data_IF_451041734608
#
_entry.id   IF_451041734608
#
_cell.length_a   1.000
_cell.length_b   1.000
_cell.length_c   1.000
_cell.angle_alpha   90.00
_cell.angle_beta   90.00
_cell.angle_gamma   90.00
#
_symmetry.space_group_name_H-M   'P 1'
#
loop_
_entity.id
_entity.type
_entity.pdbx_description
1 polymer ?
#
# COMPACT_ATOMS: atom_id res chain seq x y z
N UNK A 1 17.52 19.45 -1.92
CA UNK A 1 17.03 18.30 -1.12
C UNK A 1 15.92 19.21 0.00
N UNK A 2 14.74 19.00 0.22
CA UNK A 2 14.00 19.54 0.81
C UNK A 2 14.06 18.67 2.29
N UNK A 3 13.71 19.42 3.40
CA UNK A 3 13.94 18.34 4.48
C UNK A 3 13.07 17.88 4.82
N UNK A 4 13.05 17.06 5.57
CA UNK A 4 12.17 16.04 6.23
C UNK A 4 10.74 16.86 6.39
N UNK A 5 10.80 18.08 7.23
CA UNK A 5 9.69 18.83 7.29
C UNK A 5 8.47 18.76 6.30
N UNK A 6 9.15 19.50 5.06
CA UNK A 6 8.88 19.90 3.86
C UNK A 6 8.13 18.60 3.47
N UNK A 7 8.24 17.34 3.61
CA UNK A 7 8.30 16.11 2.80
C UNK A 7 6.17 15.52 3.90
N UNK A 8 6.45 16.13 5.00
CA UNK A 8 4.82 16.16 5.48
C UNK A 8 4.02 17.03 5.54
N UNK A 9 4.03 17.87 4.76
CA UNK A 9 3.19 19.55 4.65
C UNK A 9 2.07 18.78 3.64
N UNK A 10 1.95 17.76 3.06
CA UNK A 10 1.01 16.69 2.45
C UNK A 10 0.24 15.72 3.28
N UNK A 11 -0.10 16.02 4.54
CA UNK A 11 -0.58 14.82 5.32
C UNK A 11 -1.86 15.08 5.80
N UNK A 12 -3.08 14.55 5.57
CA UNK A 12 -4.13 14.25 6.01
C UNK A 12 -4.76 13.07 6.78
N UNK A 13 -5.22 13.08 7.73
CA UNK A 13 -6.12 12.24 8.93
C UNK A 13 -7.79 12.10 8.28
N UNK A 14 -8.04 10.95 8.37
CA UNK A 14 -9.23 10.70 7.93
C UNK A 14 -9.97 9.34 9.45
N UNK A 15 -11.10 9.89 9.60
CA UNK A 15 -11.35 9.16 11.08
C UNK A 15 -10.94 9.23 12.23
N UNK A 16 -10.68 8.41 13.21
CA UNK A 16 -10.80 8.43 14.65
C UNK A 16 -9.56 7.21 14.59
N UNK A 17 -8.75 7.16 15.78
CA UNK A 17 -8.03 6.29 16.37
C UNK A 17 -9.53 4.96 16.68
N UNK A 18 -9.20 3.47 16.46
CA UNK A 18 -8.14 2.98 15.92
C UNK A 18 -8.18 2.99 14.45
N UNK A 19 -9.31 3.21 13.73
CA UNK A 19 -9.75 3.12 12.54
C UNK A 19 -9.31 4.43 11.53
N UNK A 20 -7.83 4.93 11.78
CA UNK A 20 -7.45 6.14 11.15
C UNK A 20 -6.79 6.24 9.66
N UNK A 21 -7.26 6.93 9.13
CA UNK A 21 -6.75 6.95 7.56
C UNK A 21 -5.50 7.92 7.34
N UNK A 22 -4.08 7.44 6.87
CA UNK A 22 -3.21 8.16 6.62
C UNK A 22 -3.33 8.91 4.91
N UNK A 23 -3.70 10.02 4.60
CA UNK A 23 -3.43 10.22 3.58
C UNK A 23 -2.37 11.23 3.14
N UNK A 24 -1.69 11.05 2.00
CA UNK A 24 -0.31 11.02 1.79
C UNK A 24 0.42 11.36 0.35
N UNK A 25 0.12 12.96 -0.26
CA UNK A 25 1.03 12.97 -1.60
C UNK A 25 2.52 12.76 -1.43
N UNK A 26 2.81 11.25 -2.57
CA UNK A 26 3.53 11.00 -2.42
C UNK A 26 4.86 11.91 -3.27
N UNK A 27 5.97 12.42 -3.03
CA UNK A 27 7.01 13.06 -3.52
C UNK A 27 7.34 12.45 -4.72
N UNK A 28 7.26 13.80 -6.32
CA UNK A 28 7.65 13.07 -7.16
C UNK A 28 8.50 11.82 -7.67
N UNK A 29 10.11 12.29 -6.62
CA UNK A 29 10.66 10.95 -7.46
C UNK A 29 10.14 10.10 -6.57
N UNK A 30 9.59 9.56 -5.69
CA UNK A 30 9.47 8.12 -5.29
C UNK A 30 7.93 8.01 -5.90
N UNK A 31 7.08 8.61 -6.48
CA UNK A 31 6.39 8.50 -7.61
C UNK A 31 7.00 7.82 -8.99
N UNK A 32 7.84 8.27 -9.30
CA UNK A 32 8.88 8.24 -10.86
C UNK A 32 9.24 6.94 -10.25
N UNK A 33 9.72 6.12 -9.06
CA UNK A 33 10.12 5.15 -8.96
C UNK A 33 8.99 4.15 -8.92
N UNK A 34 8.03 4.21 -8.45
CA UNK A 34 6.97 3.44 -8.42
C UNK A 34 6.70 3.53 -9.75
N UNK A 35 5.98 4.26 -10.37
CA UNK A 35 5.94 3.97 -12.16
C UNK A 35 6.77 3.34 -12.74
N UNK A 36 7.96 3.55 -12.51
CA UNK A 36 8.64 2.48 -13.36
C UNK A 36 8.97 1.04 -13.24
N UNK A 37 7.66 0.52 -12.20
CA UNK A 37 7.83 -0.65 -12.04
C UNK A 37 6.57 -0.98 -12.97
N UNK A 38 5.95 -0.26 -13.76
CA UNK A 38 4.60 -1.04 -14.29
C UNK A 38 5.15 -1.54 -15.25
N UNK A 39 5.91 -1.09 -15.77
CA UNK A 39 6.11 -2.17 -17.69
C UNK A 39 6.88 -3.53 -17.11
N UNK A 40 8.00 -3.95 -16.37
CA UNK A 40 8.25 -5.10 -15.59
C UNK A 40 6.96 -5.88 -14.92
N UNK A 41 5.77 -5.26 -14.18
CA UNK A 41 4.74 -5.81 -13.98
C UNK A 41 3.51 -6.50 -14.88
N UNK A 42 3.75 -5.79 -15.95
CA UNK A 42 2.94 -5.46 -17.21
C UNK A 42 3.55 -6.56 -18.07
N UNK A 43 4.73 -6.74 -18.39
CA UNK A 43 5.58 -8.07 -18.97
C UNK A 43 5.05 -9.01 -18.14
N UNK A 44 5.19 -9.31 -16.86
CA UNK A 44 5.02 -10.54 -16.43
C UNK A 44 2.84 -11.22 -16.52
N UNK A 45 2.48 -10.05 -16.39
CA UNK A 45 0.82 -10.01 -16.83
C UNK A 45 0.71 -11.11 -18.19
N UNK A 46 2.07 -10.08 -19.17
CA UNK A 46 1.14 -10.60 -20.62
C UNK A 46 2.22 -12.12 -20.64
N UNK A 47 3.03 -12.66 -20.13
CA UNK A 47 3.87 -13.58 -20.18
C UNK A 47 2.99 -15.15 -19.78
N UNK A 48 3.46 -16.03 -20.65
CA UNK A 48 2.97 -17.61 -20.62
C UNK A 48 3.23 -17.84 -18.62
N UNK A 49 4.19 -17.73 -18.12
CA UNK A 49 4.37 -17.56 -17.02
C UNK A 49 3.60 -17.14 -15.48
N UNK A 50 2.82 -16.26 -16.46
CA UNK A 50 2.22 -15.46 -15.60
C UNK A 50 1.20 -16.01 -14.54
N UNK A 51 0.47 -17.26 -14.95
CA UNK A 51 -0.37 -18.41 -14.05
C UNK A 51 0.44 -18.35 -12.50
N UNK A 52 1.78 -18.35 -12.82
CA UNK A 52 2.54 -18.53 -11.05
C UNK A 52 2.66 -18.08 -10.70
N UNK A 53 2.90 -16.23 -11.24
CA UNK A 53 3.15 -14.55 -10.25
C UNK A 53 1.83 -14.29 -10.45
N UNK A 54 1.15 -14.18 -11.20
CA UNK A 54 -0.32 -13.54 -11.28
C UNK A 54 -1.22 -14.18 -10.40
N UNK A 55 -1.66 -13.62 -9.09
CA UNK A 55 -2.88 -14.59 -8.22
C UNK A 55 -4.44 -13.27 -9.22
N UNK A 56 -4.84 -14.03 -9.63
CA UNK A 56 -6.24 -13.97 -9.63
C UNK A 56 -6.98 -14.22 -8.79
N UNK A 57 -7.55 -13.13 -7.68
CA UNK A 57 -8.22 -13.71 -6.96
C UNK A 57 -8.84 -14.52 -6.85
N UNK A 58 -8.71 -16.11 -7.25
CA UNK A 58 -9.84 -17.21 -8.03
C UNK A 58 -10.39 -17.47 -6.36
N UNK A 59 -11.82 -17.24 -6.53
CA UNK A 59 -12.41 -17.96 -5.64
C UNK A 59 -13.48 -17.00 -4.65
N UNK A 60 -12.95 -15.17 -4.80
CA UNK A 60 -13.69 -14.25 -4.47
C UNK A 60 -14.97 -13.46 -5.31
N UNK A 61 -14.54 -14.08 -6.81
CA UNK A 61 -15.46 -13.23 -7.73
C UNK A 61 -14.47 -12.02 -8.61
N UNK A 62 -13.27 -11.44 -8.16
CA UNK A 62 -12.31 -10.73 -8.62
C UNK A 62 -11.71 -11.33 -9.97
N UNK A 63 -11.91 -10.10 -10.45
CA UNK A 63 -11.22 -9.73 -11.88
C UNK A 63 -9.80 -9.03 -12.26
N UNK A 64 -9.88 -8.33 -11.06
CA UNK A 64 -8.36 -7.38 -10.83
C UNK A 64 -7.13 -8.37 -11.04
N UNK A 65 -6.48 -7.79 -12.40
CA UNK A 65 -5.05 -8.75 -12.11
C UNK A 65 -3.91 -7.79 -10.86
N UNK A 66 -3.23 -8.80 -10.22
CA UNK A 66 -2.55 -8.79 -9.06
C UNK A 66 -1.23 -9.47 -9.51
N UNK A 67 -0.08 -8.42 -9.23
CA UNK A 67 1.47 -8.84 -9.58
C UNK A 67 2.54 -8.80 -8.87
N UNK A 68 3.03 -9.92 -8.77
CA UNK A 68 4.23 -8.86 -7.06
C UNK A 68 5.30 -8.18 -7.32
N UNK A 69 5.47 -7.59 -6.93
CA UNK A 69 6.86 -6.54 -7.20
C UNK A 69 8.26 -7.02 -6.73
N UNK A 70 8.52 -7.53 -7.51
CA UNK A 70 9.80 -8.37 -7.17
C UNK A 70 11.06 -7.75 -5.93
N UNK A 71 11.50 -7.90 -5.23
CA UNK A 71 12.27 -7.55 -3.98
C UNK A 71 13.56 -7.03 -4.74
N UNK A 72 13.77 -7.25 -5.51
CA UNK A 72 15.36 -6.47 -6.58
C UNK A 72 14.77 -4.67 -7.53
N UNK A 73 13.78 -4.80 -7.39
CA UNK A 73 12.92 -3.30 -7.85
C UNK A 73 12.53 -2.31 -6.56
N UNK A 74 12.00 -3.07 -5.64
CA UNK A 74 12.26 -2.13 -4.17
C UNK A 74 13.02 -2.10 -3.42
N UNK A 75 14.19 -2.83 -3.26
CA UNK A 75 15.34 -2.38 -2.08
C UNK A 75 16.47 -1.85 -2.69
N UNK A 76 16.39 -1.26 -4.09
CA UNK A 76 17.22 -0.28 -4.64
C UNK A 76 16.59 0.82 -5.24
N UNK A 77 15.96 1.71 -4.03
CA UNK A 77 14.94 2.61 -4.45
C UNK A 77 14.71 3.13 -3.01
N UNK A 78 14.87 4.60 -3.21
CA UNK A 78 14.20 5.64 -1.79
C UNK A 78 12.90 5.17 -1.20
N UNK A 79 11.79 4.45 -2.03
CA UNK A 79 10.70 4.37 -1.55
C UNK A 79 10.62 2.88 -0.26
N UNK A 80 11.77 2.15 0.19
CA UNK A 80 11.49 1.37 1.09
C UNK A 80 11.53 1.84 2.58
N UNK A 81 12.69 3.08 2.43
CA UNK A 81 13.03 3.85 3.85
C UNK A 81 11.32 5.26 3.37
N UNK A 82 11.05 5.40 2.39
CA UNK A 82 10.03 6.65 2.53
C UNK A 82 8.74 6.34 3.35
N UNK A 83 8.58 4.58 3.10
CA UNK A 83 7.47 3.82 3.48
C UNK A 83 7.42 3.65 5.18
N UNK A 84 8.33 3.42 4.90
CA UNK A 84 8.90 3.41 6.48
C UNK A 84 8.75 4.28 7.17
N UNK A 85 9.18 5.43 7.38
CA UNK A 85 9.04 6.92 7.89
C UNK A 85 7.98 7.06 7.87
N UNK A 86 6.86 6.85 7.15
CA UNK A 86 5.65 7.74 7.01
C UNK A 86 4.52 7.00 8.11
N UNK A 87 5.15 5.35 7.84
CA UNK A 87 4.35 4.49 8.82
C UNK A 87 4.92 4.47 10.12
N UNK A 88 5.88 4.94 10.71
CA UNK A 88 6.58 5.68 11.92
C UNK A 88 5.56 6.58 12.47
N UNK A 89 5.88 7.51 10.85
CA UNK A 89 5.13 9.01 11.84
C UNK A 89 3.70 8.63 12.11
N UNK A 90 2.70 7.75 11.15
CA UNK A 90 1.15 7.56 11.48
C UNK A 90 1.60 6.67 12.77
N UNK A 91 2.58 5.65 13.47
CA UNK A 91 2.32 5.11 14.78
C UNK A 91 2.49 6.28 15.73
N UNK A 92 3.19 7.48 15.42
CA UNK A 92 3.24 8.48 16.47
C UNK A 92 1.77 9.18 16.56
N UNK A 93 1.62 9.63 15.33
CA UNK A 93 0.12 10.26 15.27
C UNK A 93 -1.26 9.74 15.88
N UNK A 94 -0.92 8.55 15.41
CA UNK A 94 -2.15 7.51 16.64
C UNK A 94 -1.70 7.64 17.99
N UNK A 95 -0.89 7.86 18.72
CA UNK A 95 -0.31 8.15 20.12
C UNK A 95 -0.38 6.18 20.52
N UNK A 96 0.23 5.57 19.29
CA UNK A 96 0.74 4.64 19.78
C UNK A 96 1.96 4.22 20.50
N UNK A 97 1.85 3.86 21.59
CA UNK A 97 2.97 3.66 22.56
C UNK A 97 4.06 2.58 22.04
N UNK A 98 5.17 2.83 21.60
CA UNK A 98 5.88 2.24 20.67
C UNK A 98 7.36 2.92 21.36
N UNK A 99 7.66 3.45 22.38
CA UNK A 99 8.67 4.34 22.91
C UNK A 99 9.07 4.06 24.30
N UNK A 100 10.60 3.22 24.18
CA UNK A 100 10.59 3.42 25.91
C UNK A 100 11.09 4.14 27.10
N UNK A 101 11.32 4.41 27.49
CA UNK A 101 11.55 5.53 28.70
C UNK A 101 12.77 6.10 28.34
N UNK A 102 13.72 5.81 27.70
CA UNK A 102 14.94 6.22 27.05
C UNK A 102 14.51 6.82 25.41
N UNK A 103 13.51 6.93 24.86
CA UNK A 103 12.64 7.51 24.02
C UNK A 103 13.50 6.87 22.37
N UNK A 104 13.66 5.44 23.01
CA UNK A 104 14.26 4.57 21.82
C UNK A 104 12.59 3.69 21.41
N UNK A 105 12.40 3.21 20.29
CA UNK A 105 11.23 2.52 19.82
C UNK A 105 11.39 1.56 20.11
N UNK A 106 10.42 0.75 20.49
CA UNK A 106 9.90 -0.87 21.07
C UNK A 106 10.13 -1.72 20.02
N UNK A 107 8.92 -1.11 18.80
CA UNK A 107 9.15 -1.98 17.66
C UNK A 107 9.86 -1.28 16.50
N UNK A 108 9.59 -1.84 15.34
CA UNK A 108 10.50 -1.53 13.94
C UNK A 108 9.38 -2.05 12.95
N UNK A 109 8.76 -0.51 12.13
CA UNK A 109 8.29 -0.77 10.80
C UNK A 109 8.58 -1.80 9.95
N UNK A 110 9.02 -2.98 9.22
CA UNK A 110 8.93 -3.09 8.16
C UNK A 110 8.01 -3.72 7.27
N UNK A 111 9.03 -3.25 6.00
CA UNK A 111 7.70 -4.20 4.81
C UNK A 111 7.23 -5.34 4.88
N UNK A 112 6.12 -6.64 4.95
CA UNK A 112 5.91 -7.74 5.47
C UNK A 112 6.42 -8.33 4.59
N UNK A 113 7.32 -9.48 4.60
CA UNK A 113 7.75 -10.67 3.90
C UNK A 113 6.32 -11.51 3.23
N UNK A 114 6.04 -12.37 2.41
CA UNK A 114 5.44 -13.05 1.46
C UNK A 114 6.06 -13.77 0.81
N UNK A 115 6.78 -14.69 1.06
CA UNK A 115 7.69 -16.01 0.51
C UNK A 115 6.82 -16.83 -0.19
N UNK A 116 5.65 -16.82 -0.25
CA UNK A 116 4.90 -18.16 -0.18
C UNK A 116 3.97 -17.41 -2.07
N UNK A 117 3.62 -16.07 -1.74
CA UNK A 117 3.12 -15.72 -3.38
C UNK A 117 3.65 -14.58 -4.07
N UNK A 118 4.94 -14.26 -3.28
CA UNK A 118 5.99 -13.01 -4.17
C UNK A 118 7.14 -13.52 -3.60
N UNK A 119 8.34 -12.88 -4.65
CA UNK A 119 9.81 -13.42 -4.39
C UNK A 119 10.19 -12.04 -3.39
N UNK A 120 9.63 -12.05 -2.09
CA UNK A 120 10.14 -11.35 -0.85
C UNK A 120 8.93 -11.02 -0.08
N UNK A 121 8.53 -9.46 -0.73
CA UNK A 121 7.88 -8.66 0.05
C UNK A 121 6.33 -8.80 -0.33
N UNK A 122 5.50 -8.47 0.87
CA UNK A 122 3.93 -8.19 0.46
C UNK A 122 3.85 -6.90 -0.26
N UNK A 123 4.02 -6.83 -1.22
CA UNK A 123 3.99 -5.72 -2.07
C UNK A 123 3.42 -6.36 -3.83
N UNK A 124 2.35 -5.72 -4.30
CA UNK A 124 2.03 -5.55 -5.48
C UNK A 124 1.01 -4.75 -6.20
N UNK A 125 1.35 -4.79 -7.71
CA UNK A 125 0.83 -3.96 -8.78
C UNK A 125 -0.69 -4.11 -8.75
N UNK A 126 -2.15 -3.96 -8.79
CA UNK A 126 -3.17 -3.84 -9.52
C UNK A 126 -3.46 -3.26 -10.87
N UNK A 127 -4.11 -4.08 -11.56
CA UNK A 127 -4.27 -3.56 -13.01
C UNK A 127 -6.25 -3.93 -13.16
N UNK A 128 -6.76 -2.80 -13.12
CA UNK A 128 -7.89 -3.28 -13.03
C UNK A 128 -8.10 -2.50 -14.29
N UNK A 129 -9.49 -3.15 -15.10
CA UNK A 129 -10.46 -2.84 -16.44
C UNK A 129 -11.47 -3.06 -16.29
N UNK A 130 -12.23 -2.52 -17.17
CA UNK A 130 -13.90 -2.78 -17.22
C UNK A 130 -13.93 -3.62 -16.71
N UNK A 131 -15.16 -4.13 -15.81
CA UNK A 131 -15.86 -5.20 -15.50
C UNK A 131 -15.36 -5.95 -14.17
N UNK A 132 -14.37 -5.18 -13.99
CA UNK A 132 -13.19 -5.49 -12.71
C UNK A 132 -13.54 -4.75 -11.15
N UNK A 133 -14.01 -5.96 -10.25
CA UNK A 133 -13.66 -5.16 -8.79
C UNK A 133 -12.99 -5.69 -7.85
N UNK A 134 -13.19 -5.32 -6.47
CA UNK A 134 -12.48 -5.53 -5.71
C UNK A 134 -12.94 -5.83 -4.42
N UNK A 135 -13.73 -6.75 -3.99
CA UNK A 135 -14.88 -6.65 -2.98
C UNK A 135 -14.36 -6.26 -1.42
N UNK A 136 -15.43 -6.01 -0.58
CA UNK A 136 -14.84 -6.04 0.78
C UNK A 136 -13.80 -7.34 1.33
N UNK A 137 -12.50 -6.46 1.50
CA UNK A 137 -11.91 -7.30 2.35
C UNK A 137 -10.58 -6.41 3.18
N UNK A 138 -10.16 -7.37 3.89
CA UNK A 138 -8.95 -6.54 4.46
C UNK A 138 -7.52 -7.10 4.28
N UNK A 139 -6.79 -6.73 4.89
CA UNK A 139 -4.95 -7.71 4.71
C UNK A 139 -4.78 -8.10 5.87
N UNK A 140 -3.38 -9.25 5.96
CA UNK A 140 -2.61 -9.47 6.44
C UNK A 140 -1.50 -8.19 7.13
N UNK A 141 -0.79 -9.04 8.13
CA UNK A 141 0.37 -7.69 8.79
C UNK A 141 -0.45 -6.95 9.65
N UNK A 142 -0.15 -5.67 9.74
CA UNK A 142 0.30 -4.62 10.75
C UNK A 142 -0.86 -3.34 10.11
N UNK A 143 -0.25 -2.79 9.31
CA UNK A 143 -0.28 -1.64 8.22
C UNK A 143 -0.78 -2.10 6.63
N UNK A 144 -1.98 -1.35 6.47
CA UNK A 144 -1.82 -1.97 4.66
C UNK A 144 -2.11 -0.30 3.93
N UNK A 145 -1.56 -0.28 2.69
CA UNK A 145 -0.98 0.82 2.19
C UNK A 145 -1.85 0.37 0.57
N UNK A 146 -2.33 1.58 -0.05
CA UNK A 146 -2.74 1.81 -1.53
C UNK A 146 -2.13 2.99 -1.83
N UNK A 147 -1.29 2.92 -3.41
CA UNK A 147 -0.99 3.73 -3.70
C UNK A 147 -1.45 4.10 -5.35
N UNK A 148 -1.92 4.93 -5.82
CA UNK A 148 -2.70 5.02 -7.10
C UNK A 148 -1.82 5.84 -8.10
N UNK A 149 -1.36 4.65 -9.20
CA UNK A 149 -0.46 5.24 -9.50
C UNK A 149 -0.92 5.41 -11.43
N UNK A 150 -2.19 5.34 -11.34
CA UNK A 150 -3.17 5.28 -12.74
C UNK A 150 -4.68 5.72 -12.52
N UNK A 151 -5.65 6.50 -12.28
CA UNK A 151 -6.56 6.16 -12.02
C UNK A 151 -7.94 7.64 -13.28
N UNK A 152 -7.55 7.61 -14.61
CA UNK A 152 -8.51 8.49 -15.20
C UNK A 152 -9.70 8.84 -14.89
N UNK A 153 -10.41 8.11 -14.05
CA UNK A 153 -11.71 8.06 -14.09
C UNK A 153 -12.07 8.35 -12.28
N UNK A 154 -11.02 8.74 -11.74
CA UNK A 154 -11.21 8.20 -9.70
C UNK A 154 -11.82 7.68 -9.63
N UNK A 155 -11.62 6.25 -9.74
CA UNK A 155 -12.68 5.59 -9.37
C UNK A 155 -12.33 4.57 -7.97
N UNK A 156 -13.75 5.00 -7.53
CA UNK A 156 -13.20 5.93 -5.62
C UNK A 156 -13.28 4.32 -4.60
N UNK A 157 -11.71 4.14 -3.97
CA UNK A 157 -11.76 3.27 -2.59
C UNK A 157 -12.89 3.27 -1.56
N UNK A 158 -13.45 2.65 -1.08
CA UNK A 158 -14.65 2.65 -0.22
C UNK A 158 -14.50 2.08 1.11
N UNK A 159 -14.24 2.70 2.18
CA UNK A 159 -14.35 2.37 3.62
C UNK A 159 -15.21 2.17 4.55
N UNK A 160 -16.46 1.24 4.13
CA UNK A 160 -17.77 0.80 4.57
C UNK A 160 -17.95 1.22 6.14
N UNK A 161 -16.73 0.82 6.58
CA UNK A 161 -16.69 0.76 8.24
C UNK A 161 -16.84 2.49 9.08
N UNK A 162 -15.98 3.20 8.07
CA UNK A 162 -16.08 4.72 8.14
C UNK A 162 -16.98 5.60 7.59
N UNK A 163 -17.78 4.92 6.34
CA UNK A 163 -19.00 5.41 5.77
C UNK A 163 -18.08 6.89 5.11
N UNK A 164 -16.72 6.33 4.15
CA UNK A 164 -15.71 7.40 3.47
C UNK A 164 -15.39 6.66 2.65
N UNK A 165 -15.67 7.60 1.32
CA UNK A 165 -15.42 7.29 0.00
C UNK A 165 -14.36 8.46 -0.19
N UNK A 166 -13.02 6.99 -0.81
CA UNK A 166 -12.13 7.93 -1.25
C UNK A 166 -12.14 8.56 -2.85
N UNK A 167 -12.04 9.16 -3.35
CA UNK A 167 -11.81 10.05 -4.63
C UNK A 167 -10.44 9.89 -4.47
N UNK A 168 -9.31 8.88 -5.46
CA UNK A 168 -8.19 8.96 -5.81
C UNK A 168 -7.65 10.06 -6.77
N UNK A 169 -6.54 10.63 -6.18
CA UNK A 169 -5.58 10.91 -7.40
C UNK A 169 -3.96 10.35 -7.34
N UNK A 170 -4.01 10.57 -8.41
CA UNK A 170 -2.52 9.55 -9.00
C UNK A 170 -1.43 10.42 -8.27
N UNK A 171 -0.48 9.40 -7.78
CA UNK A 171 0.35 10.00 -6.81
C UNK A 171 0.06 9.96 -4.95
N UNK A 172 -1.11 9.99 -5.15
CA UNK A 172 -1.49 9.20 -3.70
C UNK A 172 -1.25 8.29 -3.46
N UNK A 173 -1.46 8.15 -1.46
CA UNK A 173 -1.18 7.01 -0.82
C UNK A 173 -1.77 7.21 0.50
N UNK A 174 -3.13 5.98 0.53
CA UNK A 174 -2.95 5.93 1.65
C UNK A 174 -2.89 5.16 2.52
N UNK A 175 -2.81 4.64 3.63
CA UNK A 175 -1.60 3.86 4.99
C UNK A 175 -3.15 3.85 5.88
N UNK A 176 -3.31 2.73 6.62
CA UNK A 176 -4.22 2.46 7.30
C UNK A 176 -4.27 1.29 8.15
N UNK A 177 -4.77 0.77 8.88
CA UNK A 177 -5.08 -0.25 9.70
C UNK A 177 -5.24 -1.62 9.02
N UNK A 178 -4.77 -2.68 9.06
CA UNK A 178 -4.66 -3.92 7.96
C UNK A 178 -6.21 -4.57 8.18
N UNK A 179 -7.02 -4.08 10.08
CA UNK A 179 -8.38 -4.55 10.20
C UNK A 179 -9.30 -4.06 9.44
N UNK A 180 -9.08 -2.57 8.43
CA UNK A 180 -9.91 -1.87 8.27
C UNK A 180 -10.67 -2.19 6.68
N UNK A 181 -11.56 -2.76 6.59
CA UNK A 181 -12.03 -3.05 5.18
C UNK A 181 -12.61 -1.84 4.30
N UNK A 182 -12.47 -2.31 3.02
CA UNK A 182 -12.15 -1.60 2.03
C UNK A 182 -12.83 -2.10 0.79
N UNK A 183 -12.86 -2.02 -0.12
CA UNK A 183 -13.45 -2.18 -1.41
C UNK A 183 -13.44 -1.05 -2.84
N UNK A 184 -13.73 -2.13 -3.40
CA UNK A 184 -13.85 -1.16 -4.91
C UNK A 184 -14.66 -1.66 -5.85
N UNK A 185 -15.82 -0.48 -5.92
CA UNK A 185 -17.32 -1.41 -7.40
C UNK A 185 -16.19 -1.43 -8.70
N UNK A 186 -17.49 -2.41 -8.92
CA UNK A 186 -17.31 -2.58 -10.46
C UNK A 186 -16.73 -1.40 -11.44
N UNK A 187 -15.55 -1.60 -11.72
CA UNK A 187 -15.12 -0.66 -13.11
C UNK A 187 -16.30 -0.52 -14.24
N UNK A 188 -16.69 0.76 -14.37
CA UNK A 188 -17.82 0.99 -15.59
C UNK A 188 -17.30 1.26 -17.19
N UNK A 189 -15.92 2.19 -16.93
CA UNK A 189 -15.42 2.61 -18.16
C UNK A 189 -14.16 2.12 -18.72
N UNK A 190 -13.91 1.71 -20.27
CA UNK A 190 -12.77 1.30 -20.53
C UNK A 190 -11.11 1.99 -20.33
N UNK A 191 -11.03 3.23 -19.29
CA UNK A 191 -9.79 3.01 -19.09
C UNK A 191 -9.09 2.17 -18.04
N UNK A 192 -7.55 2.25 -18.02
CA UNK A 192 -6.85 1.27 -17.27
C UNK A 192 -6.65 1.85 -15.63
N UNK A 193 -6.53 1.16 -14.19
CA UNK A 193 -6.59 1.82 -13.14
C UNK A 193 -5.12 1.05 -12.60
N UNK A 194 -4.37 1.54 -12.59
CA UNK A 194 -3.02 1.17 -11.97
C UNK A 194 -3.08 1.50 -10.36
N UNK A 195 -2.76 0.70 -9.75
CA UNK A 195 -2.74 0.81 -7.82
C UNK A 195 -1.14 0.14 -7.32
N UNK A 196 -0.80 0.47 -6.66
CA UNK A 196 0.39 -0.66 -5.83
C UNK A 196 -0.41 -0.62 -4.49
N UNK A 197 -0.21 -1.99 -3.89
CA UNK A 197 -0.81 -2.06 -2.69
C UNK A 197 0.60 -2.71 -1.93
N UNK A 198 0.72 -3.00 -0.93
CA UNK A 198 1.59 -3.52 0.52
C UNK A 198 0.94 -3.21 1.51
N UNK A 199 2.08 -4.75 2.69
CA UNK A 199 1.87 -4.40 3.74
C UNK A 199 2.65 -4.35 4.70
N UNK A 200 2.56 -4.20 6.17
CA UNK A 200 3.90 -3.57 6.46
C UNK A 200 3.22 -4.44 8.52
N UNK A 201 4.26 -4.84 8.87
CA UNK A 201 4.71 -5.74 10.05
C UNK A 201 5.52 -4.68 10.96
N UNK A 202 4.72 -4.13 12.15
CA UNK A 202 5.37 -3.91 13.48
C UNK A 202 5.89 -4.94 14.27
N UNK A 203 7.50 -4.72 13.86
CA UNK A 203 8.04 -5.92 14.93
C UNK A 203 8.33 -5.46 16.19
N UNK A 204 8.20 -6.07 17.25
CA UNK A 204 8.92 -6.03 18.46
C UNK A 204 10.94 -6.52 18.29
N UNK A 205 11.31 -4.99 19.05
CA UNK A 205 12.81 -4.93 19.08
C UNK A 205 13.51 -6.11 20.03
N UNK A 206 14.29 -6.78 19.52
CA UNK A 206 15.42 -7.68 20.02
C UNK A 206 15.78 -7.44 21.28
N UNK A 207 16.01 -6.01 21.49
CA UNK A 207 16.02 -5.45 22.90
C UNK A 207 15.49 -5.91 24.20
N UNK A 208 14.67 -6.33 24.27
CA UNK A 208 13.60 -6.79 25.40
C UNK A 208 13.62 -8.24 25.46
N UNK A 209 14.79 -9.22 25.59
CA UNK A 209 14.96 -10.54 25.89
C UNK A 209 16.19 -10.41 27.32
N UNK A 210 16.57 -9.09 27.85
CA UNK A 210 17.65 -9.31 28.96
C UNK A 210 16.61 -8.75 29.97
#
# INVERSE_FOLDING_TARGET
MKTLEQIFDNVELIGQTPNMIMKVQLPDFIFDEVKSWIEPCRSIKDNEYAELLNHRNVGTGHNTYQTGIAKKYVDNTYFLGYVINIAELYLKTINYQNVNMDGSFYRKVAMRDNPGHYDGYDIWMNFTYKGDDNPVHNHAGNLSSIIYVKDEDSQPTIFPSLNYTHQPKEGEMLLFPNHLQHMVEEKQTESERISVSYNLNILQSEQQMY
#
